data_IF_387584116777
#
_entry.id   IF_387584116777
#
_cell.length_a   1.000
_cell.length_b   1.000
_cell.length_c   1.000
_cell.angle_alpha   90.00
_cell.angle_beta   90.00
_cell.angle_gamma   90.00
#
_symmetry.space_group_name_H-M   'P 1'
#
loop_
_entity.id
_entity.type
_entity.pdbx_description
1 polymer ?
#
# COMPACT_ATOMS: atom_id res chain seq x y z
N UNK A 1 44.87 38.38 -16.42
CA UNK A 1 43.48 37.38 -15.56
C UNK A 1 43.00 36.95 -16.36
N UNK A 2 42.95 36.78 -17.63
CA UNK A 2 41.86 36.21 -18.81
C UNK A 2 42.15 34.66 -18.82
N UNK A 3 43.40 34.11 -18.94
CA UNK A 3 44.27 32.91 -19.19
C UNK A 3 43.41 31.51 -18.29
N UNK A 4 42.89 31.95 -16.79
CA UNK A 4 42.43 31.03 -16.08
C UNK A 4 41.37 30.35 -15.94
N UNK A 5 40.14 31.30 -16.53
CA UNK A 5 38.69 30.92 -16.93
C UNK A 5 38.58 30.19 -18.49
N UNK A 6 39.61 30.26 -19.53
CA UNK A 6 39.84 29.35 -20.82
C UNK A 6 40.55 28.25 -20.57
N UNK A 7 41.65 28.15 -19.66
CA UNK A 7 41.97 26.75 -19.25
C UNK A 7 40.65 25.82 -18.53
N UNK A 8 39.95 26.25 -17.72
CA UNK A 8 39.20 25.55 -16.98
C UNK A 8 37.84 25.18 -17.74
N UNK A 9 37.36 25.95 -18.94
CA UNK A 9 36.73 25.75 -20.14
C UNK A 9 36.85 25.08 -21.01
N UNK A 10 38.29 25.09 -21.30
CA UNK A 10 39.38 23.60 -22.21
C UNK A 10 39.01 21.78 -21.18
N UNK A 11 39.59 22.16 -20.35
CA UNK A 11 38.78 20.97 -19.44
C UNK A 11 37.50 20.34 -19.86
N UNK A 12 36.50 21.07 -19.74
CA UNK A 12 35.57 20.44 -19.93
C UNK A 12 34.70 19.79 -21.38
N UNK A 13 35.30 20.36 -22.57
CA UNK A 13 35.42 20.31 -23.66
C UNK A 13 36.51 19.60 -24.49
N UNK A 14 37.78 19.65 -24.08
CA UNK A 14 38.37 18.86 -24.99
C UNK A 14 38.96 17.33 -23.92
N UNK A 15 39.34 16.43 -24.72
CA UNK A 15 39.49 14.90 -23.95
C UNK A 15 40.79 15.48 -23.18
N UNK A 16 40.92 14.45 -21.94
CA UNK A 16 41.84 14.99 -21.10
C UNK A 16 43.00 15.39 -21.45
N UNK A 17 43.46 14.17 -22.36
CA UNK A 17 44.93 14.38 -22.72
C UNK A 17 44.80 15.50 -23.53
N UNK A 18 44.58 16.42 -24.01
CA UNK A 18 44.13 17.49 -25.09
C UNK A 18 44.54 18.71 -24.02
N UNK A 19 43.68 18.42 -22.69
CA UNK A 19 43.67 19.66 -21.64
C UNK A 19 45.25 19.71 -20.87
N UNK A 20 45.93 18.89 -21.06
CA UNK A 20 47.37 18.62 -20.29
C UNK A 20 47.71 19.01 -21.42
N UNK A 21 48.39 18.47 -22.76
CA UNK A 21 49.02 19.46 -23.30
C UNK A 21 49.34 20.95 -23.89
N UNK A 22 47.91 21.66 -23.17
CA UNK A 22 47.06 23.05 -24.30
C UNK A 22 48.29 23.54 -22.45
N UNK A 23 47.92 22.94 -21.01
CA UNK A 23 48.62 23.33 -20.46
C UNK A 23 49.91 23.57 -20.47
N UNK A 24 50.89 22.10 -20.80
CA UNK A 24 51.94 22.32 -20.63
C UNK A 24 52.70 23.14 -21.54
N UNK A 25 51.97 23.85 -23.07
CA UNK A 25 52.14 25.10 -24.01
C UNK A 25 52.39 25.92 -23.42
N UNK A 26 51.46 26.14 -22.47
CA UNK A 26 51.10 27.48 -21.70
C UNK A 26 52.24 27.97 -20.42
N UNK A 27 52.42 26.37 -19.88
CA UNK A 27 53.76 26.54 -18.80
C UNK A 27 54.87 27.18 -19.82
N UNK A 28 55.02 26.25 -20.75
CA UNK A 28 56.84 26.14 -21.22
C UNK A 28 56.44 27.66 -22.17
N UNK A 29 55.59 27.85 -22.67
CA UNK A 29 55.71 29.70 -22.88
C UNK A 29 55.89 30.57 -22.07
N UNK A 30 55.40 30.80 -20.63
CA UNK A 30 55.46 31.36 -19.97
C UNK A 30 56.85 31.32 -18.95
N UNK A 31 57.52 29.77 -18.90
CA UNK A 31 58.51 30.03 -18.55
C UNK A 31 60.03 30.36 -19.11
N UNK A 32 59.72 30.13 -20.73
CA UNK A 32 60.51 30.70 -21.17
C UNK A 32 60.75 32.21 -21.45
N UNK A 33 59.52 32.66 -21.88
CA UNK A 33 59.41 34.26 -21.68
C UNK A 33 60.05 35.12 -20.55
N UNK A 34 59.52 34.43 -19.39
CA UNK A 34 59.69 35.05 -18.18
C UNK A 34 61.41 34.85 -17.50
N UNK A 35 62.07 33.71 -18.15
CA UNK A 35 63.35 33.17 -18.15
C UNK A 35 63.91 34.13 -19.10
N UNK A 36 63.85 34.55 -19.95
CA UNK A 36 64.39 35.56 -20.99
C UNK A 36 64.33 36.74 -20.52
N UNK A 37 63.12 37.19 -20.35
CA UNK A 37 63.38 38.90 -19.69
C UNK A 37 63.38 39.45 -18.21
N UNK A 38 63.51 38.19 -17.28
CA UNK A 38 63.14 38.70 -15.60
C UNK A 38 64.17 37.69 -15.12
N UNK A 39 65.29 36.92 -16.03
CA UNK A 39 66.01 35.95 -15.24
C UNK A 39 65.48 34.58 -14.61
N UNK A 40 66.09 33.97 -13.93
CA UNK A 40 65.56 32.10 -13.68
C UNK A 40 64.85 32.17 -12.47
N UNK A 41 64.88 33.34 -11.74
CA UNK A 41 64.29 33.72 -9.99
C UNK A 41 62.30 33.53 -10.19
N UNK A 42 62.56 34.54 -11.46
CA UNK A 42 61.27 35.03 -11.85
C UNK A 42 60.79 33.64 -12.09
N UNK A 43 61.10 33.18 -13.51
CA UNK A 43 60.11 32.54 -14.40
C UNK A 43 59.73 31.45 -13.48
N UNK A 44 60.81 30.76 -12.25
CA UNK A 44 60.80 29.83 -11.36
C UNK A 44 59.20 30.16 -10.02
N UNK A 45 59.22 31.32 -9.45
CA UNK A 45 57.91 31.74 -9.20
C UNK A 45 56.65 32.03 -9.82
N UNK A 46 56.23 32.36 -11.32
CA UNK A 46 55.93 32.39 -11.83
C UNK A 46 55.16 31.08 -12.05
N UNK A 47 56.12 30.34 -12.63
CA UNK A 47 55.91 28.59 -12.39
C UNK A 47 55.05 27.90 -11.57
N UNK A 48 55.45 28.50 -10.72
CA UNK A 48 55.18 28.27 -9.18
C UNK A 48 53.72 28.78 -9.38
N UNK A 49 53.10 29.78 -8.94
CA UNK A 49 52.18 30.23 -8.77
C UNK A 49 50.52 29.95 -9.71
N UNK A 50 51.36 29.44 -10.94
CA UNK A 50 50.33 28.46 -12.14
C UNK A 50 50.14 27.14 -11.35
N UNK A 51 51.27 26.31 -11.15
CA UNK A 51 50.76 25.17 -10.44
C UNK A 51 49.99 24.80 -9.68
N UNK A 52 50.16 26.08 -8.36
CA UNK A 52 49.31 26.22 -7.64
C UNK A 52 47.99 26.54 -7.88
N UNK A 53 47.64 27.44 -8.88
CA UNK A 53 46.32 27.46 -8.81
C UNK A 53 45.87 26.98 -9.94
N UNK A 54 46.40 25.85 -11.02
CA UNK A 54 45.88 24.64 -12.05
C UNK A 54 45.76 23.34 -10.54
N UNK A 55 46.68 23.34 -9.49
CA UNK A 55 45.65 22.64 -8.46
C UNK A 55 44.99 23.09 -7.78
N UNK A 56 44.16 24.21 -7.42
CA UNK A 56 43.67 24.38 -6.75
C UNK A 56 41.79 24.07 -8.18
N UNK A 57 42.52 24.71 -8.82
CA UNK A 57 40.77 24.23 -9.94
C UNK A 57 40.74 23.22 -9.86
N UNK A 58 41.90 22.19 -10.31
CA UNK A 58 41.57 20.79 -10.47
C UNK A 58 40.64 20.74 -9.08
N UNK A 59 41.30 20.69 -7.44
CA UNK A 59 40.63 20.33 -6.57
C UNK A 59 39.23 20.39 -6.30
N UNK A 60 39.04 22.03 -6.54
CA UNK A 60 37.26 22.70 -6.78
C UNK A 60 36.68 21.45 -7.88
N UNK A 61 37.42 21.29 -8.55
CA UNK A 61 36.08 21.40 -9.89
C UNK A 61 36.34 19.37 -9.42
N UNK A 62 36.86 18.79 -9.16
CA UNK A 62 36.56 17.07 -8.77
C UNK A 62 35.64 17.23 -7.39
N UNK A 63 35.91 18.19 -6.07
CA UNK A 63 34.28 18.39 -4.93
C UNK A 63 33.97 18.82 -6.03
N UNK A 64 33.41 19.44 -6.77
CA UNK A 64 32.19 19.67 -7.53
C UNK A 64 31.89 18.68 -8.24
N UNK A 65 32.39 18.17 -8.92
CA UNK A 65 31.93 17.07 -9.68
C UNK A 65 31.29 15.50 -8.32
N UNK A 66 32.31 15.26 -7.68
CA UNK A 66 31.79 14.69 -6.56
C UNK A 66 30.27 15.04 -5.77
N UNK A 67 30.42 16.12 -5.84
CA UNK A 67 29.31 16.23 -4.65
C UNK A 67 27.68 16.36 -5.98
N UNK A 68 28.07 16.93 -6.87
CA UNK A 68 26.98 16.47 -8.06
C UNK A 68 26.81 14.73 -8.09
N UNK A 69 27.52 14.32 -8.59
CA UNK A 69 27.59 13.09 -8.53
C UNK A 69 26.66 11.89 -7.19
N UNK A 70 27.54 12.54 -5.87
CA UNK A 70 26.91 11.99 -4.71
C UNK A 70 25.17 12.57 -4.45
N UNK A 71 24.74 13.80 -5.25
CA UNK A 71 23.71 14.00 -4.86
C UNK A 71 23.19 13.34 -6.03
N UNK A 72 22.93 13.27 -7.01
CA UNK A 72 22.45 12.25 -8.25
C UNK A 72 22.01 10.86 -8.18
N UNK A 73 23.14 10.45 -6.88
CA UNK A 73 22.88 8.67 -6.64
C UNK A 73 21.75 8.85 -5.58
N UNK A 74 22.00 9.53 -4.68
CA UNK A 74 20.90 10.06 -3.35
C UNK A 74 19.56 10.01 -4.22
N UNK A 75 19.26 10.95 -4.90
CA UNK A 75 18.15 11.32 -5.56
C UNK A 75 17.90 9.91 -6.40
N UNK A 76 18.38 9.39 -6.87
CA UNK A 76 18.14 7.72 -7.64
C UNK A 76 17.67 6.76 -7.02
N UNK A 77 18.02 6.87 -5.89
CA UNK A 77 18.09 5.74 -4.75
C UNK A 77 16.94 6.57 -4.03
N UNK A 78 16.33 7.65 -3.63
CA UNK A 78 15.48 8.02 -2.81
C UNK A 78 13.82 7.65 -4.31
N UNK A 79 14.31 8.24 -5.06
CA UNK A 79 13.30 7.72 -6.66
C UNK A 79 13.19 6.06 -6.87
N UNK A 80 14.40 5.23 -6.37
CA UNK A 80 14.44 3.75 -6.29
C UNK A 80 13.11 3.29 -5.01
N UNK A 81 13.54 3.61 -4.33
CA UNK A 81 12.78 3.42 -2.82
C UNK A 81 11.39 3.72 -2.66
N UNK A 82 10.80 5.27 -3.11
CA UNK A 82 9.57 5.55 -3.66
C UNK A 82 8.98 4.59 -4.65
N UNK A 83 9.59 3.99 -5.54
CA UNK A 83 8.62 2.81 -6.17
C UNK A 83 8.77 1.74 -6.00
N UNK A 84 9.85 1.06 -5.16
CA UNK A 84 9.73 0.15 -4.16
C UNK A 84 8.87 0.09 -3.27
N UNK A 85 8.61 1.14 -2.75
CA UNK A 85 7.36 1.51 -1.36
C UNK A 85 5.83 1.12 -1.63
N UNK A 86 5.48 2.13 -2.78
CA UNK A 86 4.27 1.87 -4.03
C UNK A 86 4.22 0.92 -4.09
N UNK A 87 5.37 -0.31 -5.00
CA UNK A 87 4.69 -1.82 -5.08
C UNK A 87 4.37 -2.46 -3.77
N UNK A 88 5.14 -2.43 -2.89
CA UNK A 88 4.68 -2.95 -1.27
C UNK A 88 3.35 -2.60 -0.68
N UNK A 89 2.80 -0.93 -1.40
CA UNK A 89 1.48 -0.99 -0.75
C UNK A 89 0.86 -1.35 -2.00
N UNK A 90 0.86 -1.20 -2.71
CA UNK A 90 -0.13 -2.28 -4.02
C UNK A 90 0.14 -3.83 -3.59
N UNK A 91 1.27 -4.17 -2.98
CA UNK A 91 0.73 -6.00 -3.00
C UNK A 91 0.38 -6.14 -1.32
N UNK A 92 0.36 -4.93 -1.08
CA UNK A 92 -0.28 -5.44 0.40
C UNK A 92 -2.01 -5.16 0.54
N UNK A 93 -2.15 -4.15 -1.16
CA UNK A 93 -3.75 -4.52 -0.99
C UNK A 93 -4.34 -5.64 -1.36
N UNK A 94 -3.38 -5.73 -2.89
CA UNK A 94 -3.91 -6.94 -3.19
C UNK A 94 -3.95 -8.04 -2.60
N UNK A 95 -2.97 -8.32 -1.19
CA UNK A 95 -2.82 -9.41 -0.19
C UNK A 95 -4.29 -9.63 0.83
N UNK A 96 -4.34 -8.37 0.91
CA UNK A 96 -5.83 -7.75 1.69
C UNK A 96 -6.71 -8.39 1.24
N UNK A 97 -7.28 -7.90 -0.19
CA UNK A 97 -8.43 -8.23 -0.76
C UNK A 97 -8.49 -9.58 -1.00
N UNK A 98 -7.48 -10.72 -1.38
CA UNK A 98 -7.04 -12.21 -1.61
C UNK A 98 -7.47 -12.81 0.01
N UNK A 99 -6.73 -12.06 0.87
CA UNK A 99 -7.25 -13.04 2.53
C UNK A 99 -9.07 -12.91 2.98
N UNK A 100 -9.83 -11.60 2.09
CA UNK A 100 -11.03 -11.19 2.63
C UNK A 100 -11.82 -12.21 1.86
N UNK A 101 -10.92 -12.42 0.17
CA UNK A 101 -12.17 -13.65 -0.82
C UNK A 101 -11.77 -14.95 0.20
N UNK A 102 -10.39 -15.15 0.52
CA UNK A 102 -10.30 -16.67 0.93
C UNK A 102 -10.90 -17.08 2.12
N UNK A 103 -11.45 -16.00 2.89
CA UNK A 103 -11.96 -16.06 3.83
C UNK A 103 -13.72 -16.37 3.83
N UNK A 104 -14.31 -15.11 2.55
CA UNK A 104 -15.49 -15.74 2.46
C UNK A 104 -15.47 -17.08 1.49
N UNK A 105 -14.96 -17.68 0.81
CA UNK A 105 -15.28 -18.61 0.45
C UNK A 105 -15.04 -20.07 1.98
N UNK A 106 -14.06 -19.57 2.57
CA UNK A 106 -14.12 -20.63 3.47
C UNK A 106 -15.35 -20.49 4.38
N UNK A 107 -15.47 -19.24 4.42
CA UNK A 107 -17.04 -19.46 5.63
C UNK A 107 -18.02 -19.82 4.89
N UNK A 108 -18.24 -19.97 3.62
CA UNK A 108 -19.19 -20.11 2.84
C UNK A 108 -19.36 -21.89 2.55
N UNK A 109 -17.99 -22.87 2.77
CA UNK A 109 -17.78 -24.18 2.63
C UNK A 109 -18.28 -24.15 4.69
N UNK A 110 -17.94 -23.64 5.45
CA UNK A 110 -17.96 -24.10 6.95
C UNK A 110 -19.73 -23.85 7.31
N UNK A 111 -20.10 -23.02 6.46
CA UNK A 111 -22.16 -22.96 6.20
C UNK A 111 -22.29 -23.75 5.44
N UNK A 112 -21.74 -24.22 4.96
CA UNK A 112 -22.38 -25.51 3.78
C UNK A 112 -22.87 -26.71 4.55
N UNK A 113 -21.58 -26.42 5.00
CA UNK A 113 -21.64 -28.04 6.10
C UNK A 113 -22.18 -27.85 7.11
N UNK A 114 -22.10 -26.93 7.78
CA UNK A 114 -23.12 -26.98 8.94
C UNK A 114 -24.81 -27.17 8.32
N UNK A 115 -24.78 -26.37 7.70
CA UNK A 115 -26.41 -26.07 7.18
C UNK A 115 -26.50 -27.91 6.61
N UNK A 116 -25.72 -28.30 6.01
CA UNK A 116 -25.96 -29.22 5.17
C UNK A 116 -26.07 -30.49 6.44
N UNK A 117 -25.36 -30.77 7.14
CA UNK A 117 -25.77 -31.65 8.35
C UNK A 117 -26.77 -31.32 9.14
N UNK A 118 -27.44 -30.24 9.89
CA UNK A 118 -28.50 -29.71 10.03
C UNK A 118 -29.43 -30.15 9.61
N UNK A 119 -29.43 -29.70 8.17
CA UNK A 119 -30.80 -30.23 7.11
C UNK A 119 -30.87 -32.08 7.36
N UNK A 120 -29.80 -32.60 7.36
CA UNK A 120 -29.57 -34.18 7.06
C UNK A 120 -30.26 -35.01 7.86
N UNK A 121 -29.92 -33.82 9.67
CA UNK A 121 -30.41 -34.50 11.23
C UNK A 121 -31.53 -34.62 11.04
N UNK A 122 -32.11 -33.11 10.38
CA UNK A 122 -33.91 -32.92 10.55
C UNK A 122 -34.75 -33.77 9.19
N UNK A 123 -34.07 -34.16 8.45
CA UNK A 123 -34.80 -35.29 7.24
C UNK A 123 -34.62 -36.33 8.46
N UNK A 124 -33.80 -37.20 9.04
CA UNK A 124 -34.07 -38.29 9.52
C UNK A 124 -34.91 -38.23 10.78
N UNK A 125 -34.87 -37.17 11.30
CA UNK A 125 -36.37 -37.27 12.46
C UNK A 125 -37.22 -36.90 11.89
N UNK A 126 -37.57 -36.16 10.69
CA UNK A 126 -39.05 -36.36 9.93
C UNK A 126 -38.95 -37.73 9.47
N UNK A 127 -38.46 -38.24 8.97
CA UNK A 127 -37.92 -39.48 8.09
C UNK A 127 -38.91 -41.03 9.69
N UNK A 128 -37.86 -40.93 10.88
CA UNK A 128 -38.86 -41.00 11.90
C UNK A 128 -40.45 -41.13 12.17
N UNK A 129 -40.72 -39.86 12.50
CA UNK A 129 -42.05 -39.57 12.60
C UNK A 129 -42.90 -40.04 11.54
N UNK A 130 -42.97 -40.17 10.28
CA UNK A 130 -43.15 -40.94 9.63
C UNK A 130 -43.32 -42.71 9.37
N UNK A 131 -42.00 -42.94 9.99
CA UNK A 131 -41.87 -44.32 10.17
C UNK A 131 -42.71 -45.17 11.50
N UNK A 132 -43.13 -44.13 12.70
CA UNK A 132 -43.58 -44.75 13.80
C UNK A 132 -44.37 -45.23 13.52
N UNK A 133 -45.21 -46.13 14.56
CA UNK A 133 -46.69 -46.73 14.26
C UNK A 133 -47.78 -45.89 15.17
N UNK A 134 -48.99 -46.35 14.28
CA UNK A 134 -50.22 -45.62 14.80
C UNK A 134 -50.64 -45.69 16.67
N UNK A 135 -50.30 -45.41 17.53
CA UNK A 135 -50.25 -45.60 18.92
C UNK A 135 -49.04 -45.03 19.81
N UNK A 136 -47.77 -44.92 19.41
CA UNK A 136 -46.54 -44.25 19.93
C UNK A 136 -46.63 -42.71 19.56
N UNK A 137 -47.35 -42.26 21.04
CA UNK A 137 -47.33 -40.94 20.92
C UNK A 137 -46.26 -40.17 21.37
N UNK A 138 -45.77 -40.61 22.57
CA UNK A 138 -44.28 -40.27 23.21
C UNK A 138 -43.23 -40.36 22.58
N UNK A 139 -43.19 -41.26 21.46
CA UNK A 139 -42.00 -41.01 21.00
C UNK A 139 -42.05 -40.33 19.27
N UNK A 140 -43.00 -40.09 19.31
CA UNK A 140 -43.72 -39.18 17.95
C UNK A 140 -43.44 -37.72 18.31
N UNK A 141 -44.24 -37.50 19.65
CA UNK A 141 -43.54 -36.20 20.35
C UNK A 141 -42.11 -35.71 20.43
N UNK A 142 -41.33 -36.92 20.90
CA UNK A 142 -40.36 -36.61 20.92
C UNK A 142 -39.13 -36.25 19.87
N UNK A 143 -39.42 -36.51 18.85
CA UNK A 143 -38.81 -36.81 17.39
C UNK A 143 -39.43 -35.28 16.72
N UNK A 144 -40.56 -35.21 16.84
CA UNK A 144 -40.90 -33.82 16.45
C UNK A 144 -40.25 -32.23 17.45
N UNK A 145 -40.21 -32.45 18.44
CA UNK A 145 -39.49 -31.46 19.13
C UNK A 145 -37.39 -31.65 18.78
N UNK A 146 -37.28 -32.76 18.84
CA UNK A 146 -35.98 -32.44 18.46
C UNK A 146 -36.07 -32.29 17.06
N UNK A 147 -36.65 -32.28 16.12
CA UNK A 147 -36.70 -31.76 14.97
C UNK A 147 -36.70 -30.54 14.58
N UNK A 148 -37.51 -29.66 15.42
CA UNK A 148 -37.94 -28.44 16.05
C UNK A 148 -36.87 -27.84 17.07
N UNK A 149 -36.31 -28.09 17.32
CA UNK A 149 -34.51 -27.95 18.03
C UNK A 149 -33.96 -27.97 16.67
N UNK A 150 -33.27 -28.81 16.42
CA UNK A 150 -32.49 -29.03 14.84
C UNK A 150 -33.05 -27.35 14.06
N UNK A 151 -33.89 -27.24 13.89
CA UNK A 151 -34.73 -26.24 12.93
C UNK A 151 -34.01 -24.81 13.08
N UNK A 152 -34.46 -24.50 14.79
CA UNK A 152 -34.48 -23.25 15.43
C UNK A 152 -32.41 -23.18 15.74
N UNK A 153 -31.64 -24.27 15.98
CA UNK A 153 -30.04 -24.03 16.07
C UNK A 153 -29.92 -23.55 14.62
N UNK A 154 -30.25 -24.36 13.84
CA UNK A 154 -29.61 -24.42 12.18
C UNK A 154 -30.01 -22.89 11.94
N UNK A 155 -31.30 -22.21 12.10
CA UNK A 155 -31.52 -21.03 11.75
C UNK A 155 -30.83 -19.94 12.71
N UNK A 156 -30.23 -20.09 14.27
CA UNK A 156 -29.47 -19.66 14.67
C UNK A 156 -28.03 -19.16 14.37
N UNK A 157 -27.19 -20.80 13.44
CA UNK A 157 -25.99 -20.82 12.67
C UNK A 157 -26.27 -19.90 11.78
N UNK A 158 -27.05 -20.16 10.93
CA UNK A 158 -26.96 -19.58 9.90
C UNK A 158 -27.24 -17.96 10.06
N UNK A 159 -27.88 -17.17 10.76
CA UNK A 159 -28.14 -16.25 10.89
C UNK A 159 -26.70 -15.36 11.51
N UNK A 160 -26.02 -16.19 12.58
CA UNK A 160 -24.72 -15.90 12.96
C UNK A 160 -23.93 -15.82 11.89
N UNK A 161 -23.48 -16.59 11.15
CA UNK A 161 -22.33 -16.35 9.51
C UNK A 161 -22.71 -15.49 9.05
N UNK A 162 -24.29 -15.28 8.54
CA UNK A 162 -24.40 -14.17 7.73
C UNK A 162 -24.35 -12.31 8.48
N UNK A 163 -24.50 -12.74 9.76
CA UNK A 163 -23.80 -11.36 10.24
C UNK A 163 -22.39 -11.31 10.54
N UNK A 164 -21.49 -12.60 10.78
CA UNK A 164 -20.16 -12.30 10.36
C UNK A 164 -19.54 -12.28 9.04
N UNK A 165 -20.76 -12.50 7.76
CA UNK A 165 -19.83 -11.87 6.33
C UNK A 165 -20.77 -10.77 6.36
N UNK A 166 -21.31 -9.59 7.19
CA UNK A 166 -21.92 -8.35 6.98
C UNK A 166 -21.33 -7.58 7.16
N UNK A 167 -19.64 -7.25 7.46
CA UNK A 167 -18.68 -5.97 7.90
C UNK A 167 -19.09 -5.51 5.87
N UNK A 168 -19.19 -6.38 5.18
CA UNK A 168 -19.51 -5.66 4.02
C UNK A 168 -20.88 -5.27 2.96
N UNK A 169 -21.90 -5.06 4.24
CA UNK A 169 -23.08 -4.29 3.94
C UNK A 169 -22.92 -3.02 3.51
N UNK A 170 -21.89 -2.32 4.13
CA UNK A 170 -21.36 -0.79 3.28
C UNK A 170 -20.12 -0.46 2.03
N UNK A 171 -19.84 -1.92 2.15
CA UNK A 171 -19.24 -2.04 1.04
C UNK A 171 -19.79 -1.90 -0.86
N UNK A 172 -21.43 -2.66 -0.37
CA UNK A 172 -22.00 -3.23 -1.49
C UNK A 172 -23.40 -2.29 -1.11
N UNK A 173 -23.48 -1.48 -0.17
CA UNK A 173 -24.95 -0.54 0.15
C UNK A 173 -23.97 0.95 0.65
N UNK A 174 -25.04 1.82 0.29
CA UNK A 174 -24.78 3.31 1.21
C UNK A 174 -25.20 2.89 2.41
N UNK A 175 -25.05 4.17 3.53
CA UNK A 175 -25.24 3.58 4.62
C UNK A 175 -26.60 4.00 5.47
N UNK A 176 -27.34 4.37 4.63
CA UNK A 176 -28.86 4.71 4.61
C UNK A 176 -29.56 3.40 3.94
N UNK A 177 -29.40 2.82 3.17
CA UNK A 177 -30.01 1.65 2.89
C UNK A 177 -29.40 0.27 4.26
N UNK A 178 -28.24 0.42 4.46
CA UNK A 178 -27.61 -0.02 5.39
C UNK A 178 -28.45 -0.13 6.57
N UNK A 179 -28.28 1.07 7.32
CA UNK A 179 -29.47 1.05 8.39
C UNK A 179 -30.78 0.75 8.58
N UNK A 180 -31.44 1.02 7.10
CA UNK A 180 -32.98 0.58 6.83
C UNK A 180 -32.73 -0.72 7.15
N UNK A 181 -32.03 -1.37 6.54
CA UNK A 181 -32.05 -3.13 6.87
C UNK A 181 -31.61 -3.96 7.94
N UNK A 182 -30.77 -2.94 8.98
CA UNK A 182 -30.66 -2.84 10.29
C UNK A 182 -32.08 -2.48 11.47
N UNK A 183 -32.92 -1.60 10.85
CA UNK A 183 -34.52 -1.25 11.57
C UNK A 183 -35.40 -2.34 11.37
N UNK A 184 -35.61 -2.82 9.70
CA UNK A 184 -36.12 -3.46 9.54
C UNK A 184 -35.91 -5.68 10.19
N UNK A 185 -34.60 -5.53 10.47
CA UNK A 185 -34.24 -6.89 11.27
C UNK A 185 -34.57 -6.45 12.92
N UNK A 186 -34.20 -5.30 13.34
CA UNK A 186 -34.99 -5.30 15.13
C UNK A 186 -35.97 -5.31 15.16
N UNK A 187 -36.89 -4.89 14.10
CA UNK A 187 -38.66 -4.84 13.94
C UNK A 187 -38.53 -6.39 14.03
N UNK A 188 -38.34 -7.35 13.19
CA UNK A 188 -38.37 -8.53 13.08
C UNK A 188 -38.19 -9.36 14.32
N UNK A 189 -37.33 -9.12 14.46
CA UNK A 189 -36.85 -9.81 15.87
C UNK A 189 -37.62 -9.53 16.94
N UNK A 190 -37.64 -8.18 17.67
CA UNK A 190 -38.63 -7.66 18.67
C UNK A 190 -39.69 -7.24 18.47
N UNK A 191 -40.47 -7.72 17.75
CA UNK A 191 -42.15 -7.11 17.01
C UNK A 191 -41.67 -5.49 17.08
N UNK A 192 -40.82 -4.93 17.76
CA UNK A 192 -41.63 -3.62 17.91
C UNK A 192 -40.56 -2.58 16.32
N UNK A 193 -41.91 -2.19 16.06
CA UNK A 193 -41.61 -1.12 14.50
C UNK A 193 -41.36 0.27 15.26
N UNK A 194 -39.65 0.69 14.92
CA UNK A 194 -39.11 1.97 14.93
C UNK A 194 -39.50 3.18 14.07
N UNK A 195 -39.68 4.14 14.63
CA UNK A 195 -39.71 5.12 13.17
C UNK A 195 -38.45 5.50 13.02
N UNK A 196 -37.76 5.53 11.40
CA UNK A 196 -36.75 6.02 11.12
C UNK A 196 -37.19 7.11 10.36
N UNK A 197 -36.03 8.14 10.49
CA UNK A 197 -36.53 9.60 9.59
C UNK A 197 -34.83 9.59 9.11
N UNK A 198 -34.21 10.07 7.94
CA UNK A 198 -33.40 10.03 7.31
C UNK A 198 -33.22 11.56 6.45
N UNK A 199 -32.57 12.60 6.76
CA UNK A 199 -32.51 14.08 6.55
C UNK A 199 -30.93 13.92 5.69
N UNK A 200 -31.23 14.87 4.88
CA UNK A 200 -30.23 15.02 4.05
C UNK A 200 -30.07 14.49 2.32
N UNK A 201 -28.86 15.18 1.85
CA UNK A 201 -28.90 14.69 0.39
C UNK A 201 -27.33 13.13 0.70
N UNK A 202 -27.53 12.20 0.23
CA UNK A 202 -26.47 11.11 0.35
C UNK A 202 -25.59 11.36 -0.20
N UNK A 203 -24.59 11.66 0.57
CA UNK A 203 -23.00 11.45 0.11
C UNK A 203 -22.21 10.20 0.18
N UNK A 204 -21.37 9.98 -0.53
CA UNK A 204 -20.45 9.33 -0.55
C UNK A 204 -19.69 9.12 0.66
N UNK A 205 -19.45 8.49 1.46
CA UNK A 205 -18.47 8.37 2.97
C UNK A 205 -17.52 7.20 2.54
N UNK A 206 -16.32 7.77 3.26
CA UNK A 206 -15.11 6.56 3.45
C UNK A 206 -15.62 6.20 3.86
N UNK A 207 -15.51 4.36 3.46
CA UNK A 207 -15.66 3.03 4.44
C UNK A 207 -15.15 2.91 5.75
N UNK A 208 -14.21 3.87 6.06
CA UNK A 208 -13.97 3.90 7.56
C UNK A 208 -14.40 4.93 8.66
N UNK A 209 -15.31 5.47 7.82
CA UNK A 209 -15.90 6.70 8.19
C UNK A 209 -17.48 6.03 8.60
N UNK A 210 -17.89 5.54 7.45
CA UNK A 210 -19.21 4.69 7.60
C UNK A 210 -19.42 3.18 8.17
N UNK A 211 -18.45 2.25 8.53
CA UNK A 211 -18.65 1.43 9.62
C UNK A 211 -18.82 1.72 11.41
N UNK A 212 -18.03 2.88 11.42
CA UNK A 212 -18.32 3.30 12.74
C UNK A 212 -19.53 3.85 13.70
N UNK A 213 -20.02 4.42 12.10
CA UNK A 213 -21.27 5.12 12.04
C UNK A 213 -22.72 4.07 12.32
N UNK A 214 -22.35 2.93 11.20
CA UNK A 214 -23.67 2.05 11.35
C UNK A 214 -23.33 1.55 12.71
N UNK A 215 -22.14 0.87 13.35
CA UNK A 215 -21.86 0.34 14.79
C UNK A 215 -22.76 1.02 15.77
N UNK A 216 -22.92 2.51 15.68
CA UNK A 216 -24.03 2.97 16.61
C UNK A 216 -24.73 3.11 16.55
N UNK A 217 -25.63 2.98 15.84
CA UNK A 217 -27.09 2.58 15.31
C UNK A 217 -27.37 1.15 15.70
N UNK A 218 -26.34 0.09 15.22
CA UNK A 218 -26.50 -1.02 15.45
C UNK A 218 -26.75 -1.36 17.77
#
# INVERSE_FOLDING_TARGET
>A
MILLPLASLGVQILSRRQAWAVDALIMLTLVSVYGWLGGWQVALQVGAGYLAALLFVVYITQVAVRERLARAEVQRLADELQVANRKLLAYADQAEELAITRERVRLAHELHDTVGHTLTALDVQLALLFALPPGETVQRRQAAQNARELVKDGLADMRRAVAALRPAALETFSLPVAVEGLVMQFAHITGVTPQQRIEGDERSLDPRLALPLYRTVQ
#
